data_IF_102593752795
#
_entry.id   IF_102593752795
#
_cell.length_a   1.000
_cell.length_b   1.000
_cell.length_c   1.000
_cell.angle_alpha   90.00
_cell.angle_beta   90.00
_cell.angle_gamma   90.00
#
_symmetry.space_group_name_H-M   'P 1'
#
loop_
_entity.id
_entity.type
_entity.pdbx_description
1 polymer ?
#
# COMPACT_ATOMS: atom_id res chain seq x y z
N UNK A 1 2.02 -29.38 10.51
CA UNK A 1 2.78 -28.63 10.42
C UNK A 1 3.53 -27.67 11.68
N UNK A 2 2.26 -26.74 12.36
CA UNK A 2 2.73 -25.82 13.25
C UNK A 2 3.34 -26.33 14.10
N UNK A 3 3.45 -27.58 14.72
CA UNK A 3 4.19 -28.29 15.77
C UNK A 3 6.06 -28.02 15.97
N UNK A 4 5.67 -27.97 14.22
CA UNK A 4 7.36 -28.43 14.31
C UNK A 4 8.26 -26.95 14.18
N UNK A 5 7.84 -25.57 14.27
CA UNK A 5 7.93 -24.84 14.28
C UNK A 5 8.74 -24.16 16.10
N UNK A 6 8.47 -24.29 16.75
CA UNK A 6 8.92 -24.19 18.21
C UNK A 6 9.95 -24.47 18.88
N UNK A 7 11.34 -25.18 17.56
CA UNK A 7 12.18 -25.84 18.29
C UNK A 7 13.55 -24.50 17.40
N UNK A 8 13.50 -23.45 17.31
CA UNK A 8 14.22 -22.87 16.72
C UNK A 8 14.03 -21.11 16.38
N UNK A 9 13.94 -20.44 17.80
CA UNK A 9 13.33 -19.21 17.86
C UNK A 9 14.64 -18.26 17.16
N UNK A 10 15.97 -18.06 16.50
CA UNK A 10 16.68 -17.89 15.92
C UNK A 10 15.94 -18.27 14.38
N UNK A 11 15.93 -18.85 13.80
CA UNK A 11 15.24 -19.72 12.55
C UNK A 11 13.71 -18.88 12.02
N UNK A 12 12.89 -19.04 12.85
CA UNK A 12 11.62 -17.76 12.94
C UNK A 12 12.42 -16.38 12.54
N UNK A 13 13.31 -15.21 13.28
CA UNK A 13 13.23 -14.07 13.08
C UNK A 13 13.63 -13.79 11.51
N UNK A 14 14.72 -14.89 11.13
CA UNK A 14 15.61 -14.83 9.45
C UNK A 14 14.46 -15.14 9.10
N UNK A 15 13.69 -16.18 9.00
CA UNK A 15 12.48 -16.59 7.90
C UNK A 15 11.14 -15.62 8.01
N UNK A 16 10.73 -14.29 9.48
CA UNK A 16 9.77 -13.43 9.27
C UNK A 16 10.56 -11.80 8.41
N UNK A 17 12.06 -12.34 8.37
CA UNK A 17 12.55 -10.85 8.11
C UNK A 17 12.12 -11.07 6.76
N UNK A 18 13.12 -12.49 5.83
CA UNK A 18 13.19 -12.65 4.74
C UNK A 18 11.24 -12.59 3.86
N UNK A 19 10.42 -13.12 4.73
CA UNK A 19 9.02 -12.65 4.40
C UNK A 19 8.76 -11.23 4.13
N UNK A 20 9.19 -10.38 5.11
CA UNK A 20 8.40 -9.00 5.13
C UNK A 20 9.65 -8.35 3.78
N UNK A 21 10.87 -8.71 3.62
CA UNK A 21 11.81 -8.29 2.67
C UNK A 21 11.43 -8.35 1.21
N UNK A 22 10.40 -9.52 1.46
CA UNK A 22 9.86 -10.20 -0.10
C UNK A 22 8.31 -9.65 -0.36
N UNK A 23 7.47 -9.47 0.56
CA UNK A 23 6.46 -8.48 0.25
C UNK A 23 6.50 -7.06 0.44
N UNK A 24 7.79 -6.48 0.89
CA UNK A 24 8.05 -5.12 0.57
C UNK A 24 8.41 -5.16 -0.79
N UNK A 25 8.97 -6.35 -1.52
CA UNK A 25 9.31 -5.71 -2.89
C UNK A 25 7.94 -5.96 -3.97
N UNK A 26 7.45 -6.85 -3.38
CA UNK A 26 5.44 -7.01 -4.23
C UNK A 26 4.99 -6.00 -3.84
N UNK A 27 5.03 -5.27 -2.65
CA UNK A 27 4.89 -4.07 -2.84
C UNK A 27 5.13 -2.81 -3.59
N UNK A 28 6.52 -2.51 -3.54
CA UNK A 28 6.85 -1.85 -4.66
C UNK A 28 6.54 -2.03 -5.97
N UNK A 29 6.37 -3.57 -6.24
CA UNK A 29 5.99 -3.66 -7.75
C UNK A 29 4.77 -3.18 -8.14
N UNK A 30 3.70 -3.67 -7.11
CA UNK A 30 2.57 -2.97 -7.49
C UNK A 30 1.99 -1.94 -7.40
N UNK A 31 2.99 -1.24 -6.27
CA UNK A 31 2.30 0.31 -6.27
C UNK A 31 3.58 1.12 -7.36
N UNK A 32 4.30 0.46 -8.01
CA UNK A 32 5.00 1.11 -9.47
C UNK A 32 4.00 0.59 -10.64
N UNK A 33 3.50 -0.16 -10.83
CA UNK A 33 2.80 -0.85 -11.61
C UNK A 33 1.20 0.07 -11.87
N UNK A 34 0.59 0.42 -10.59
CA UNK A 34 -0.44 0.84 -10.09
C UNK A 34 -0.26 2.61 -10.32
N UNK A 35 1.11 3.17 -9.37
CA UNK A 35 1.34 4.52 -9.78
C UNK A 35 1.16 4.65 -11.44
N UNK A 36 2.16 4.27 -12.09
CA UNK A 36 2.44 4.39 -13.47
C UNK A 36 0.74 4.27 -13.96
N UNK A 37 0.21 3.47 -14.43
CA UNK A 37 -1.30 3.57 -14.71
C UNK A 37 -2.44 4.45 -14.58
N UNK A 38 -2.12 5.07 -13.49
CA UNK A 38 -2.59 6.41 -12.63
C UNK A 38 -2.64 7.74 -13.07
N UNK A 39 -1.02 7.64 -13.19
CA UNK A 39 -0.39 9.15 -13.63
C UNK A 39 -0.49 9.22 -14.87
N UNK A 40 -0.58 7.98 -15.81
CA UNK A 40 -0.94 8.04 -17.38
C UNK A 40 -2.42 8.20 -17.34
N UNK A 41 -3.34 7.22 -16.88
CA UNK A 41 -4.85 7.52 -16.94
C UNK A 41 -5.24 9.16 -16.85
N UNK A 42 -4.96 9.62 -16.09
CA UNK A 42 -5.22 10.98 -15.39
C UNK A 42 -4.96 11.86 -16.64
N UNK A 43 -3.15 11.88 -16.98
CA UNK A 43 -2.93 12.78 -18.02
C UNK A 43 -3.51 12.67 -19.26
N UNK A 44 -3.76 11.37 -19.87
CA UNK A 44 -4.70 10.69 -20.75
C UNK A 44 -6.19 11.36 -21.02
N UNK A 45 -6.84 11.43 -19.79
CA UNK A 45 -8.40 11.85 -19.43
C UNK A 45 -8.39 13.33 -19.82
N UNK A 46 -7.33 13.76 -18.86
CA UNK A 46 -7.45 15.15 -19.15
C UNK A 46 -6.91 15.69 -20.39
N UNK A 47 -6.13 15.43 -21.10
CA UNK A 47 -5.96 15.81 -22.56
C UNK A 47 -7.13 15.47 -23.48
N UNK A 48 -7.88 14.04 -23.05
CA UNK A 48 -8.95 13.85 -24.11
C UNK A 48 -10.57 15.02 -23.67
N UNK A 49 -10.54 14.89 -22.32
CA UNK A 49 -11.71 15.75 -22.11
C UNK A 49 -11.32 17.69 -22.33
N UNK A 50 -10.53 18.05 -21.45
CA UNK A 50 -10.14 19.60 -21.26
C UNK A 50 -9.63 19.98 -22.68
N UNK A 51 -8.32 18.90 -23.40
CA UNK A 51 -7.64 19.54 -24.66
C UNK A 51 -6.44 19.83 -24.10
N UNK A 52 -6.18 19.61 -22.88
CA UNK A 52 -4.94 20.72 -22.43
C UNK A 52 -4.15 20.18 -21.27
N UNK A 53 -2.83 20.15 -21.19
CA UNK A 53 -1.98 19.70 -19.74
C UNK A 53 -1.50 20.62 -19.39
N UNK A 54 -2.54 21.45 -17.97
CA UNK A 54 -2.23 22.82 -17.48
C UNK A 54 -1.06 22.33 -16.64
N UNK A 55 -0.06 22.81 -16.16
CA UNK A 55 0.75 22.61 -14.92
C UNK A 55 0.16 22.07 -13.60
N UNK A 56 -1.16 23.02 -13.08
CA UNK A 56 -1.60 22.48 -11.70
C UNK A 56 -2.24 20.73 -12.23
N UNK A 57 -2.66 20.44 -13.42
CA UNK A 57 -3.23 18.79 -13.76
C UNK A 57 -1.84 17.87 -13.60
N UNK A 58 -0.61 18.16 -13.80
CA UNK A 58 0.62 17.40 -13.46
C UNK A 58 0.68 17.31 -11.80
N UNK A 59 0.72 18.46 -11.15
CA UNK A 59 0.99 18.30 -10.01
C UNK A 59 -0.19 17.22 -9.67
N UNK A 60 -1.63 17.26 -9.61
CA UNK A 60 -2.54 16.50 -9.58
C UNK A 60 -2.01 15.08 -9.28
N UNK A 61 -1.81 14.82 -10.76
CA UNK A 61 -1.35 13.31 -11.30
C UNK A 61 -0.42 12.98 -10.57
N UNK A 62 0.77 13.20 -10.28
CA UNK A 62 1.92 13.00 -9.54
C UNK A 62 1.63 12.94 -8.23
N UNK A 63 0.99 13.76 -7.47
CA UNK A 63 0.36 13.56 -6.15
C UNK A 63 -0.15 12.38 -5.89
N UNK A 64 -1.57 12.45 -6.61
CA UNK A 64 -1.91 11.15 -6.91
C UNK A 64 -1.71 9.71 -6.92
N UNK A 65 -0.51 9.67 -7.90
CA UNK A 65 0.10 8.20 -8.48
C UNK A 65 1.24 7.95 -7.49
N UNK A 66 2.08 9.06 -7.23
CA UNK A 66 3.14 9.02 -5.53
C UNK A 66 2.34 8.80 -4.29
N UNK A 67 1.02 9.33 -3.89
CA UNK A 67 0.70 8.59 -2.90
C UNK A 67 -0.23 7.41 -2.89
N UNK A 68 -1.13 7.01 -3.96
CA UNK A 68 -0.74 5.54 -4.29
C UNK A 68 0.28 5.01 -4.43
N UNK A 69 1.46 5.07 -5.01
CA UNK A 69 2.33 3.74 -4.58
C UNK A 69 2.64 3.92 -2.73
N UNK A 70 2.94 4.94 -2.54
CA UNK A 70 3.74 4.59 -1.05
C UNK A 70 2.34 3.88 -0.32
N UNK A 71 1.05 3.95 -0.56
CA UNK A 71 -0.25 3.55 0.22
C UNK A 71 0.01 1.74 0.01
N UNK A 72 0.17 1.63 -1.38
CA UNK A 72 0.42 0.01 -1.61
C UNK A 72 1.15 -0.50 -1.04
N UNK A 73 2.49 0.44 -1.34
CA UNK A 73 3.63 -0.20 -0.49
C UNK A 73 3.88 -0.43 0.99
N UNK A 74 3.30 0.15 1.80
CA UNK A 74 3.02 0.12 3.27
C UNK A 74 1.71 -0.97 3.45
N UNK A 75 0.57 -0.77 2.53
CA UNK A 75 -0.20 -1.63 2.81
C UNK A 75 -0.10 -3.19 2.95
N UNK A 76 0.35 -3.60 1.62
CA UNK A 76 1.25 -4.69 1.15
C UNK A 76 1.82 -5.58 2.43
N UNK A 77 2.92 -4.34 2.95
CA UNK A 77 3.78 -5.01 3.86
C UNK A 77 3.29 -5.17 5.61
N UNK A 78 2.03 -3.97 5.51
CA UNK A 78 1.36 -4.04 6.88
C UNK A 78 0.10 -5.56 6.68
N UNK A 79 -0.19 -6.00 5.84
CA UNK A 79 -1.67 -6.98 5.30
C UNK A 79 -0.74 -7.96 5.16
N UNK A 80 0.60 -8.23 5.12
CA UNK A 80 1.52 -9.71 5.40
C UNK A 80 1.84 -9.49 7.05
N UNK A 81 1.58 -8.62 7.65
CA UNK A 81 1.85 -8.62 9.38
C UNK A 81 0.66 -9.21 9.85
N UNK A 82 -0.33 -9.15 9.08
CA UNK A 82 -2.03 -8.94 9.99
C UNK A 82 -1.73 -10.74 10.67
N UNK A 83 -1.62 -11.72 10.10
CA UNK A 83 -1.70 -12.96 10.90
C UNK A 83 -0.52 -12.86 11.77
N UNK A 84 0.69 -12.59 11.41
CA UNK A 84 1.59 -12.87 12.86
C UNK A 84 1.52 -11.77 14.01
N UNK A 85 0.51 -10.63 13.86
CA UNK A 85 0.09 -10.34 14.98
C UNK A 85 -0.93 -10.93 15.51
N UNK A 86 -2.04 -11.26 14.91
CA UNK A 86 -3.11 -12.22 15.64
C UNK A 86 -1.98 -13.12 16.38
N UNK A 87 -1.56 -14.07 16.01
CA UNK A 87 -0.37 -15.19 16.36
C UNK A 87 -0.13 -14.82 17.98
N UNK A 88 0.44 -13.32 17.52
CA UNK A 88 0.93 -13.01 19.13
C UNK A 88 0.24 -12.14 20.22
N UNK A 89 -0.95 -12.11 19.22
CA UNK A 89 -2.25 -11.26 20.48
C UNK A 89 -3.00 -12.75 20.53
N UNK A 90 -2.86 -14.31 20.53
CA UNK A 90 -3.18 -15.69 21.20
C UNK A 90 -4.66 -15.30 20.33
N UNK A 91 -4.67 -14.57 18.85
CA UNK A 91 -6.13 -15.01 18.01
C UNK A 91 -5.64 -15.59 17.52
N UNK A 92 -6.56 -16.99 16.67
CA UNK A 92 -6.37 -17.30 15.92
C UNK A 92 -6.27 -16.65 14.18
N UNK A 93 -5.20 -17.02 13.41
CA UNK A 93 -4.34 -16.49 12.07
C UNK A 93 -5.85 -17.20 11.33
N UNK A 94 -6.85 -18.13 11.41
CA UNK A 94 -7.63 -18.26 10.85
C UNK A 94 -9.03 -17.26 10.19
N UNK A 95 -8.96 -16.66 11.76
CA UNK A 95 -9.73 -15.78 11.61
C UNK A 95 -9.43 -14.28 10.54
N UNK A 96 -8.22 -14.63 10.01
CA UNK A 96 -7.41 -13.52 8.77
C UNK A 96 -7.82 -14.10 7.71
N UNK A 97 -9.61 -14.70 7.45
CA UNK A 97 -9.66 -14.88 5.57
C UNK A 97 -9.23 -13.58 4.94
N UNK A 98 -9.27 -14.17 4.00
CA UNK A 98 -8.85 -13.37 2.65
C UNK A 98 -9.79 -12.14 2.60
N UNK A 99 -11.11 -12.08 2.81
CA UNK A 99 -12.15 -10.39 2.64
C UNK A 99 -11.27 -9.81 4.06
N UNK A 100 -11.21 -10.25 5.50
CA UNK A 100 -10.80 -9.22 6.68
C UNK A 100 -9.31 -8.82 6.34
N UNK A 101 -8.44 -9.86 5.95
CA UNK A 101 -7.28 -8.89 5.65
C UNK A 101 -7.29 -7.76 3.83
N UNK A 102 -8.35 -8.42 3.11
CA UNK A 102 -7.83 -7.08 1.61
C UNK A 102 -9.05 -5.62 2.97
N UNK A 103 -9.53 -5.68 3.34
CA UNK A 103 -10.66 -4.49 4.21
C UNK A 103 -9.78 -3.88 4.96
N UNK A 104 -8.86 -4.55 5.85
CA UNK A 104 -7.94 -3.67 7.07
C UNK A 104 -6.93 -2.93 5.50
N UNK A 105 -6.26 -3.71 4.55
CA UNK A 105 -5.45 -3.02 3.57
C UNK A 105 -6.11 -2.21 2.53
N UNK A 106 -7.28 -2.26 2.47
CA UNK A 106 -8.02 -0.98 2.03
C UNK A 106 -8.57 0.31 2.28
N UNK A 107 -8.42 0.03 4.10
CA UNK A 107 -8.77 1.24 4.99
C UNK A 107 -7.02 1.57 5.13
N UNK A 108 -6.35 0.97 5.10
CA UNK A 108 -4.81 1.44 5.03
C UNK A 108 -4.19 2.63 4.20
N UNK A 109 -4.66 2.07 2.64
CA UNK A 109 -4.61 2.18 1.77
C UNK A 109 -5.33 3.63 1.31
N UNK A 110 -6.34 3.96 1.67
CA UNK A 110 -7.12 5.00 1.84
C UNK A 110 -6.58 5.92 2.41
N UNK A 111 -6.32 5.57 3.69
CA UNK A 111 -5.81 6.14 4.76
C UNK A 111 -4.46 7.25 4.46
N UNK A 112 -3.69 6.30 4.18
CA UNK A 112 -2.24 6.74 3.09
C UNK A 112 -2.55 7.80 2.26
N UNK A 113 -3.27 7.26 1.56
CA UNK A 113 -3.52 7.92 0.12
C UNK A 113 -4.35 9.55 0.45
N UNK A 114 -5.45 9.34 1.38
CA UNK A 114 -5.68 10.57 1.75
C UNK A 114 -4.85 11.40 2.51
N UNK A 115 -4.02 10.89 3.32
CA UNK A 115 -2.95 11.68 4.34
C UNK A 115 -2.24 12.76 3.76
N UNK A 116 -1.69 11.88 2.74
CA UNK A 116 -0.70 12.12 1.84
C UNK A 116 -1.04 13.35 0.92
N UNK A 117 -1.89 12.80 0.22
CA UNK A 117 -2.92 14.08 -0.74
C UNK A 117 -3.08 15.24 -0.30
N UNK A 118 -3.95 14.89 0.51
CA UNK A 118 -4.36 16.58 1.70
C UNK A 118 -3.07 17.33 2.18
N UNK A 119 -2.10 16.39 2.95
CA UNK A 119 -0.64 17.39 3.10
C UNK A 119 0.01 18.19 2.06
N UNK A 120 -0.23 17.79 0.75
CA UNK A 120 0.46 18.25 -0.56
C UNK A 120 -0.83 19.11 -1.08
N UNK A 121 -1.80 18.48 -1.18
CA UNK A 121 -2.47 19.60 -2.65
C UNK A 121 -3.25 20.35 -1.13
N UNK A 122 -4.17 19.93 0.01
CA UNK A 122 -4.60 21.44 0.67
C UNK A 122 -3.99 23.03 0.73
N UNK A 123 -2.19 22.91 1.03
CA UNK A 123 -1.68 24.31 1.08
C UNK A 123 -1.80 24.66 -0.42
N UNK A 124 -1.64 23.67 -1.46
CA UNK A 124 -2.01 24.80 -3.35
C UNK A 124 -3.09 25.10 -3.79
N UNK A 125 -3.94 24.70 -3.00
CA UNK A 125 -5.64 25.37 -3.11
C UNK A 125 -5.67 26.38 -2.42
N UNK A 126 -5.54 26.54 -1.35
CA UNK A 126 -5.92 27.58 -0.54
C UNK A 126 -4.57 28.52 -0.12
N UNK A 127 -3.65 28.79 -1.04
CA UNK A 127 -3.02 29.86 -1.67
C UNK A 127 -3.30 30.27 -3.05
#
# INVERSE_FOLDING_TARGET
MIRYLTKNIELERDKIRKHILRELKTGILQGLIIGVLIFLMINITNQIIYKEISSPNLIYATVTSGSIFIALMVSTTLGAMIPLIMTKLKIDPAVASGPFITTISDIITLSIYYSISLLILLPLYIN
#
